data_IF_974393877123
#
_entry.id   IF_974393877123
#
_cell.length_a   1.000
_cell.length_b   1.000
_cell.length_c   1.000
_cell.angle_alpha   90.00
_cell.angle_beta   90.00
_cell.angle_gamma   90.00
#
_symmetry.space_group_name_H-M   'P 1'
#
loop_
_entity.id
_entity.type
_entity.pdbx_description
1 polymer ?
#
# COMPACT_ATOMS: atom_id res chain seq x y z
N UNK A 1 14.87 16.04 10.51
CA UNK A 1 14.02 15.36 10.81
C UNK A 1 13.18 14.18 9.85
N UNK A 2 13.31 12.86 9.64
CA UNK A 2 13.45 12.11 8.79
C UNK A 2 11.82 12.37 8.24
N UNK A 3 11.47 12.54 7.08
CA UNK A 3 10.29 12.38 6.57
C UNK A 3 9.70 11.11 6.68
N UNK A 4 8.27 11.31 7.00
CA UNK A 4 7.68 9.77 7.29
C UNK A 4 7.87 9.11 6.13
N UNK A 5 7.36 7.90 6.19
CA UNK A 5 6.96 6.88 5.34
C UNK A 5 6.67 5.70 5.54
N UNK A 6 5.37 5.18 4.52
CA UNK A 6 4.53 3.95 5.41
C UNK A 6 4.87 2.95 4.02
N UNK A 7 4.78 1.63 4.61
CA UNK A 7 4.65 0.61 3.79
C UNK A 7 4.17 -0.89 4.12
N UNK A 8 3.79 -1.58 3.39
CA UNK A 8 3.47 -2.64 4.06
C UNK A 8 4.06 -3.59 5.59
N UNK A 9 3.65 -4.20 5.71
CA UNK A 9 3.86 -4.63 7.07
C UNK A 9 4.96 -5.36 7.07
N UNK A 10 6.18 -5.19 7.18
CA UNK A 10 7.60 -6.22 7.52
C UNK A 10 7.11 -8.00 7.30
N UNK A 11 6.10 -7.87 8.49
CA UNK A 11 5.97 -9.54 9.09
C UNK A 11 4.52 -9.57 8.00
N UNK A 12 3.97 -8.90 6.98
CA UNK A 12 3.06 -9.82 6.06
C UNK A 12 4.19 -9.72 4.97
N UNK A 13 4.95 -9.48 4.31
CA UNK A 13 6.20 -9.82 3.66
C UNK A 13 6.95 -11.05 3.94
N UNK A 14 7.25 -11.26 4.94
CA UNK A 14 7.68 -12.42 5.92
C UNK A 14 7.07 -13.51 5.74
N UNK A 15 5.94 -13.44 6.33
CA UNK A 15 4.78 -14.53 6.00
C UNK A 15 4.53 -15.20 4.54
N UNK A 16 4.45 -14.11 4.03
CA UNK A 16 4.48 -14.64 2.43
C UNK A 16 5.37 -15.01 1.62
N UNK A 17 6.70 -14.90 2.16
CA UNK A 17 8.15 -15.73 1.93
C UNK A 17 8.05 -16.95 2.60
N UNK A 18 7.98 -17.34 4.04
CA UNK A 18 7.84 -18.20 4.43
C UNK A 18 6.71 -19.43 4.00
N UNK A 19 5.24 -18.86 3.69
CA UNK A 19 4.08 -19.64 3.02
C UNK A 19 4.28 -19.97 1.65
N UNK A 20 5.34 -18.87 0.77
CA UNK A 20 5.65 -19.46 -0.43
C UNK A 20 6.86 -20.53 -0.49
N UNK A 21 7.72 -20.52 0.48
CA UNK A 21 8.93 -21.44 0.62
C UNK A 21 8.13 -23.06 1.29
N UNK A 22 7.46 -22.51 1.47
CA UNK A 22 6.55 -23.92 2.26
C UNK A 22 5.64 -24.73 0.57
N UNK A 23 4.80 -24.06 0.19
CA UNK A 23 4.01 -24.22 -1.03
C UNK A 23 5.49 -24.93 -2.33
N UNK A 24 6.65 -24.12 -1.89
CA UNK A 24 7.09 -24.40 -2.84
C UNK A 24 7.72 -25.68 -2.39
N UNK A 25 8.39 -26.54 -0.97
CA UNK A 25 8.90 -27.62 -0.55
C UNK A 25 7.29 -28.77 -1.44
N UNK A 26 6.34 -28.39 -1.19
CA UNK A 26 5.02 -29.19 -1.20
C UNK A 26 5.41 -29.60 -2.43
N UNK A 27 5.68 -28.65 -3.64
CA UNK A 27 5.85 -29.12 -5.54
C UNK A 27 6.91 -30.29 -5.51
N UNK A 28 7.75 -29.87 -4.33
CA UNK A 28 8.88 -30.97 -4.86
C UNK A 28 8.81 -32.10 -4.22
N UNK A 29 7.78 -32.34 -3.13
CA UNK A 29 7.20 -33.55 -2.46
C UNK A 29 6.08 -34.44 -2.94
N UNK A 30 4.91 -33.65 -3.65
CA UNK A 30 4.35 -34.53 -4.30
C UNK A 30 4.43 -35.19 -5.08
N UNK A 31 3.73 -36.33 -5.44
CA UNK A 31 4.34 -37.39 -6.60
C UNK A 31 3.25 -37.42 -7.89
N UNK A 32 1.98 -36.72 -7.96
CA UNK A 32 1.13 -36.44 -9.17
C UNK A 32 1.47 -34.91 -9.13
N UNK A 33 1.45 -35.49 -11.09
CA UNK A 33 1.52 -34.33 -11.35
C UNK A 33 0.99 -32.86 -11.74
N UNK A 34 -0.70 -33.31 -11.35
CA UNK A 34 -1.51 -31.84 -10.96
C UNK A 34 -1.20 -31.43 -9.80
N UNK A 35 -1.26 -32.09 -8.43
CA UNK A 35 -0.84 -31.39 -7.62
C UNK A 35 1.02 -30.51 -7.34
N UNK A 36 1.86 -30.85 -7.81
CA UNK A 36 3.04 -30.60 -8.23
C UNK A 36 2.97 -29.49 -8.52
N UNK A 37 2.12 -29.43 -9.96
CA UNK A 37 2.12 -28.14 -10.54
C UNK A 37 1.17 -26.41 -10.22
N UNK A 38 0.02 -27.09 -9.23
CA UNK A 38 -0.44 -26.46 -8.78
C UNK A 38 -0.35 -25.85 -7.21
N UNK A 39 0.90 -26.55 -6.72
CA UNK A 39 1.73 -26.17 -5.43
C UNK A 39 2.47 -25.33 -6.17
N UNK A 40 3.46 -25.41 -7.06
CA UNK A 40 4.38 -25.08 -7.55
C UNK A 40 4.14 -23.79 -8.03
N UNK A 41 2.96 -23.28 -9.18
CA UNK A 41 1.96 -22.23 -9.41
C UNK A 41 1.95 -21.29 -8.31
N UNK A 42 0.87 -21.61 -6.79
CA UNK A 42 0.61 -20.84 -6.06
C UNK A 42 1.94 -20.52 -5.27
N UNK A 43 2.98 -21.30 -5.25
CA UNK A 43 4.32 -20.53 -4.43
C UNK A 43 5.13 -19.26 -5.31
N UNK A 44 4.80 -19.69 -6.49
CA UNK A 44 5.44 -18.78 -7.76
C UNK A 44 4.39 -17.37 -7.42
N UNK A 45 2.81 -17.53 -7.33
CA UNK A 45 1.87 -16.71 -7.55
C UNK A 45 2.34 -15.71 -6.04
N UNK A 46 2.44 -16.94 -4.65
CA UNK A 46 3.00 -15.72 -3.28
C UNK A 46 4.30 -15.60 -3.08
N UNK A 47 5.24 -15.95 -3.76
CA UNK A 47 6.86 -15.45 -3.69
C UNK A 47 6.65 -14.23 -4.62
N UNK A 48 6.27 -14.25 -5.72
CA UNK A 48 5.77 -12.59 -6.84
C UNK A 48 5.06 -12.05 -5.79
N UNK A 49 4.25 -11.96 -5.15
CA UNK A 49 3.68 -11.54 -4.34
C UNK A 49 4.38 -10.40 -3.01
N UNK A 50 5.03 -11.15 -2.33
CA UNK A 50 5.92 -11.17 -1.90
C UNK A 50 6.86 -9.99 -2.43
N UNK A 51 7.63 -10.30 -3.81
CA UNK A 51 8.74 -9.56 -4.44
C UNK A 51 7.87 -8.35 -4.86
N UNK A 52 6.63 -7.96 -5.15
CA UNK A 52 6.02 -7.12 -5.56
C UNK A 52 5.57 -6.14 -4.11
N UNK A 53 5.68 -6.48 -2.94
CA UNK A 53 5.06 -6.21 -1.81
C UNK A 53 6.61 -5.09 -1.28
N UNK A 54 7.61 -6.04 -1.54
CA UNK A 54 9.57 -5.31 -1.22
C UNK A 54 9.27 -3.69 -2.46
N UNK A 55 8.79 -4.35 -3.52
CA UNK A 55 9.28 -3.61 -4.88
C UNK A 55 8.79 -2.29 -4.51
N UNK A 56 7.61 -1.93 -4.21
CA UNK A 56 7.12 -0.71 -3.43
C UNK A 56 7.01 -0.53 -2.35
N UNK A 57 7.93 -0.37 -1.56
CA UNK A 57 8.13 0.58 -0.34
C UNK A 57 9.09 1.50 -1.01
N UNK A 58 8.73 2.66 -0.39
CA UNK A 58 7.35 3.13 0.74
C UNK A 58 6.67 3.59 -0.49
N UNK A 59 5.35 2.67 0.38
CA UNK A 59 4.20 2.60 -0.62
C UNK A 59 3.43 4.26 -0.38
N UNK A 60 3.73 5.30 0.73
CA UNK A 60 3.76 6.64 0.35
C UNK A 60 4.23 7.00 1.40
N UNK A 61 5.10 8.02 0.87
CA UNK A 61 6.20 9.13 2.12
C UNK A 61 5.75 10.40 1.76
N UNK A 62 5.90 11.31 2.50
CA UNK A 62 6.21 12.59 2.79
C UNK A 62 7.40 12.97 1.70
N UNK A 63 7.28 13.76 0.89
CA UNK A 63 8.35 14.65 0.34
C UNK A 63 9.35 15.41 0.86
N UNK A 64 11.01 15.44 0.76
CA UNK A 64 11.55 16.20 1.30
C UNK A 64 10.60 17.78 1.80
N UNK A 65 11.17 17.90 2.93
CA UNK A 65 10.79 19.36 4.14
C UNK A 65 9.10 19.40 4.11
N UNK A 66 8.40 18.16 3.82
CA UNK A 66 7.04 18.29 3.88
C UNK A 66 6.45 19.30 2.41
N UNK A 67 6.81 18.74 1.59
CA UNK A 67 7.04 19.67 0.09
C UNK A 67 5.45 18.86 -0.50
N UNK A 68 5.47 17.78 0.07
CA UNK A 68 3.86 16.77 -0.80
C UNK A 68 4.79 15.30 -0.88
N UNK A 69 3.47 14.48 -1.31
CA UNK A 69 3.24 13.39 -1.00
C UNK A 69 4.40 12.23 -1.80
N UNK A 70 4.75 11.25 -1.88
CA UNK A 70 5.04 10.27 -2.85
C UNK A 70 4.82 9.01 -2.73
N UNK A 71 4.23 8.11 -3.56
CA UNK A 71 3.14 7.20 -4.01
C UNK A 71 4.20 5.94 -4.56
N UNK A 72 4.21 4.97 -4.21
CA UNK A 72 4.95 3.92 -4.86
C UNK A 72 3.65 2.97 -5.14
N UNK A 73 3.93 2.67 -6.36
CA UNK A 73 3.00 1.60 -7.61
C UNK A 73 3.92 0.73 -7.87
N UNK A 74 2.98 -0.42 -8.71
CA UNK A 74 3.79 -1.39 -9.66
C UNK A 74 4.53 -0.56 -11.03
N UNK A 75 3.63 0.15 -10.95
CA UNK A 75 4.63 1.27 -12.69
C UNK A 75 5.09 1.96 -12.42
N UNK A 76 5.59 2.57 -10.89
CA UNK A 76 6.56 3.31 -10.63
C UNK A 76 6.42 4.23 -9.16
N UNK A 77 7.45 5.49 -8.60
CA UNK A 77 7.31 6.21 -7.90
C UNK A 77 6.26 7.57 -8.40
N UNK A 78 4.99 8.13 -7.87
CA UNK A 78 5.12 9.28 -8.32
C UNK A 78 5.11 10.48 -7.10
N UNK A 79 5.23 11.41 -7.34
CA UNK A 79 5.48 12.53 -6.74
C UNK A 79 3.84 13.24 -7.11
N UNK A 80 3.43 13.54 -5.62
CA UNK A 80 2.54 14.98 -5.31
C UNK A 80 2.78 15.98 -5.18
N UNK A 81 2.78 17.18 -5.23
CA UNK A 81 2.85 17.93 -4.88
C UNK A 81 2.00 18.93 -3.96
N UNK A 82 2.70 19.66 -3.00
CA UNK A 82 1.16 19.82 -2.05
C UNK A 82 -0.15 21.05 -2.54
N UNK A 83 0.33 21.60 -3.43
CA UNK A 83 -0.55 22.32 -3.86
C UNK A 83 -1.34 21.68 -5.39
N UNK A 84 -0.82 20.18 -5.48
CA UNK A 84 -1.90 19.45 -6.26
C UNK A 84 -3.00 18.55 -5.82
N UNK A 85 -2.71 18.22 -4.42
CA UNK A 85 -3.73 17.72 -3.12
C UNK A 85 -4.68 18.40 -3.10
N UNK A 86 -6.01 17.65 -4.15
CA UNK A 86 -7.11 18.61 -3.06
C UNK A 86 -8.08 17.97 -1.82
N UNK A 87 -7.95 17.03 -1.88
CA UNK A 87 -8.68 16.44 -0.94
C UNK A 87 -7.58 15.29 0.39
N UNK A 88 -7.68 14.59 1.61
CA UNK A 88 -7.13 13.74 2.01
C UNK A 88 -8.16 13.79 3.26
N UNK A 89 -8.19 12.10 3.34
CA UNK A 89 -9.26 12.20 4.22
C UNK A 89 -9.59 10.68 4.55
N UNK A 90 -9.96 10.20 5.85
CA UNK A 90 -10.74 8.87 6.44
C UNK A 90 -12.22 9.05 5.58
N UNK A 91 -11.99 7.61 4.92
CA UNK A 91 -13.08 6.92 4.32
C UNK A 91 -13.58 5.44 4.95
N UNK A 92 -14.42 5.20 5.46
CA UNK A 92 -14.94 4.00 5.97
C UNK A 92 -15.49 3.00 4.90
N UNK A 93 -14.97 1.78 4.66
CA UNK A 93 -16.11 0.67 4.06
C UNK A 93 -16.30 -0.60 4.77
N UNK A 94 -17.66 -0.92 4.46
CA UNK A 94 -18.31 -1.91 5.46
C UNK A 94 -17.75 -2.96 4.86
N UNK A 95 -17.22 -3.82 5.53
CA UNK A 95 -16.28 -5.36 5.43
C UNK A 95 -16.62 -6.54 6.11
N UNK A 96 -17.36 -7.39 5.89
CA UNK A 96 -17.85 -8.53 6.90
C UNK A 96 -18.54 -8.25 8.02
N UNK A 97 -19.55 -6.89 8.17
CA UNK A 97 -20.37 -6.68 9.43
C UNK A 97 -19.15 -5.57 10.30
N UNK A 98 -18.17 -5.52 9.98
CA UNK A 98 -17.30 -4.34 10.02
C UNK A 98 -16.91 -2.94 9.09
N UNK A 99 -16.37 -2.52 9.83
CA UNK A 99 -16.28 -0.51 9.15
C UNK A 99 -14.75 -0.50 8.75
N UNK A 100 -13.73 -0.71 8.03
CA UNK A 100 -12.44 -0.30 7.70
C UNK A 100 -12.30 0.54 7.49
N UNK A 101 -11.37 1.65 8.03
CA UNK A 101 -11.07 2.52 7.57
C UNK A 101 -9.84 2.77 6.80
N UNK A 102 -10.12 3.62 5.72
CA UNK A 102 -9.04 3.60 4.54
C UNK A 102 -8.59 5.32 4.26
N UNK A 103 -7.42 5.33 4.05
CA UNK A 103 -6.70 6.79 3.50
C UNK A 103 -7.10 6.86 2.10
N UNK A 104 -7.48 8.26 2.07
CA UNK A 104 -7.71 8.45 0.37
C UNK A 104 -7.52 9.92 0.44
N UNK A 105 -6.54 9.99 -0.98
CA UNK A 105 -5.71 11.13 -1.19
C UNK A 105 -6.20 11.45 -2.57
N UNK A 106 -7.28 12.93 -2.90
CA UNK A 106 -7.14 13.24 -4.58
C UNK A 106 -6.31 13.96 -4.65
N UNK A 107 -5.74 13.89 -5.94
CA UNK A 107 -4.74 14.62 -6.73
C UNK A 107 -5.32 15.16 -7.93
N UNK A 108 -5.15 16.47 -8.60
CA UNK A 108 -5.07 16.57 -9.52
C UNK A 108 -3.68 17.29 -10.11
N UNK A 109 -3.45 16.59 -11.40
CA UNK A 109 -1.81 17.15 -12.52
C UNK A 109 -2.51 18.26 -12.94
N UNK A 110 -1.37 18.74 -13.18
CA UNK A 110 -1.44 19.99 -14.78
C UNK A 110 -2.31 19.83 -15.29
N UNK A 111 -2.28 19.12 -15.98
CA UNK A 111 -2.80 18.55 -17.07
C UNK A 111 -4.37 18.75 -16.83
N UNK A 112 -5.22 18.85 -15.57
CA UNK A 112 -6.24 18.52 -15.15
C UNK A 112 -6.86 17.29 -15.05
N UNK A 113 -5.70 15.99 -14.97
CA UNK A 113 -6.32 14.91 -14.69
C UNK A 113 -6.78 14.36 -13.21
N UNK A 114 -7.49 14.14 -12.51
CA UNK A 114 -7.95 13.67 -11.09
C UNK A 114 -7.14 12.14 -11.13
N UNK A 115 -6.58 11.95 -9.42
CA UNK A 115 -5.71 11.07 -9.22
C UNK A 115 -5.96 10.74 -7.71
N UNK A 116 -7.53 9.43 -7.66
CA UNK A 116 -7.37 9.02 -6.17
C UNK A 116 -6.48 7.77 -6.38
N UNK A 117 -6.10 8.20 -5.14
CA UNK A 117 -5.30 7.12 -4.31
C UNK A 117 -5.78 6.62 -2.84
N UNK A 118 -6.14 4.99 -2.65
CA UNK A 118 -7.10 4.86 -1.06
C UNK A 118 -6.02 3.77 -0.82
N UNK A 119 -5.71 3.78 0.44
CA UNK A 119 -4.62 3.30 1.00
C UNK A 119 -5.19 2.49 2.15
N UNK A 120 -4.94 1.15 2.47
CA UNK A 120 -5.34 0.61 3.71
C UNK A 120 -4.31 -0.03 4.98
N UNK A 121 -4.63 -0.04 6.12
CA UNK A 121 -3.65 -0.85 6.91
C UNK A 121 -2.72 -1.69 6.33
N UNK A 122 -2.84 -2.61 5.17
CA UNK A 122 -2.37 -3.36 4.60
C UNK A 122 -1.19 -2.87 4.23
N UNK A 123 -1.34 -1.63 3.29
CA UNK A 123 -0.27 -0.81 2.40
C UNK A 123 0.37 0.17 3.24
N UNK A 124 -0.22 0.49 4.28
CA UNK A 124 0.69 1.48 5.35
C UNK A 124 1.32 0.77 6.15
N UNK A 125 0.99 -0.12 6.71
CA UNK A 125 1.77 -0.83 7.93
C UNK A 125 1.42 -0.25 9.56
N UNK A 126 0.27 0.49 9.32
CA UNK A 126 0.09 1.75 10.36
C UNK A 126 -1.66 1.68 10.20
N UNK A 127 -2.40 1.79 11.11
CA UNK A 127 -3.66 2.37 11.21
C UNK A 127 -4.09 4.09 10.24
N UNK A 128 -4.87 3.55 8.96
CA UNK A 128 -4.78 5.12 8.26
C UNK A 128 -5.13 6.19 8.91
N UNK A 129 -5.80 6.23 10.56
CA UNK A 129 -6.22 6.97 10.97
C UNK A 129 -4.66 7.35 11.37
N UNK A 130 -3.88 6.89 11.78
CA UNK A 130 -2.44 7.39 12.10
C UNK A 130 -1.83 8.23 11.56
N UNK A 131 -2.16 7.47 10.30
CA UNK A 131 -1.38 8.21 8.88
C UNK A 131 -1.96 9.79 8.41
N UNK A 132 -3.03 9.59 9.00
CA UNK A 132 -4.27 10.70 8.41
C UNK A 132 -3.70 12.06 9.22
N UNK A 133 -3.40 12.04 10.62
CA UNK A 133 -2.96 12.94 11.60
C UNK A 133 -1.83 13.45 11.28
N UNK A 134 -0.72 12.47 11.07
CA UNK A 134 0.58 12.78 10.92
C UNK A 134 0.48 13.46 9.23
N UNK A 135 -0.29 13.35 8.49
CA UNK A 135 -0.48 14.48 7.06
C UNK A 135 -1.02 16.00 7.86
N UNK A 136 -2.17 15.66 8.43
CA UNK A 136 -2.64 17.05 9.02
C UNK A 136 -1.64 17.88 9.99
N UNK A 137 -0.70 17.33 10.31
CA UNK A 137 0.37 17.90 11.15
C UNK A 137 1.27 18.47 10.65
N UNK A 138 1.31 17.94 8.70
CA UNK A 138 2.34 18.75 8.17
C UNK A 138 1.25 19.50 7.30
N UNK A 139 0.12 19.83 7.38
CA UNK A 139 -0.68 20.68 6.29
C UNK A 139 -0.07 20.19 4.90
N UNK A 140 -0.51 18.78 4.93
CA UNK A 140 -0.70 18.11 3.67
C UNK A 140 -2.01 17.23 3.32
N UNK A 141 -2.97 17.54 3.79
CA UNK A 141 -4.41 16.90 4.25
C UNK A 141 -5.43 18.46 4.07
N UNK A 142 -6.00 19.31 3.19
CA UNK A 142 -6.19 20.64 2.67
C UNK A 142 -7.97 20.70 3.34
N UNK A 143 -8.75 20.01 2.66
CA UNK A 143 -9.96 19.26 2.50
C UNK A 143 -10.28 18.19 3.64
N UNK A 144 -10.70 18.54 5.00
CA UNK A 144 -11.34 17.67 6.00
C UNK A 144 -12.31 17.41 6.02
N UNK A 145 -13.41 17.89 5.20
CA UNK A 145 -15.08 17.73 5.49
C UNK A 145 -15.37 16.50 5.14
N UNK A 146 -16.35 15.63 5.91
CA UNK A 146 -17.10 15.09 5.81
C UNK A 146 -18.39 15.02 4.15
N UNK A 147 -17.87 14.10 3.89
CA UNK A 147 -18.64 13.76 2.30
C UNK A 147 -20.05 13.86 2.92
#
# INVERSE_FOLDING_TARGET
>A
MSDPQWSTPPVAVAALVVGGGVLASAAVFTADPAGRFLAGAAALLVLATAALAVRQRPRLAVTEHGSGLACTRLTGRRVFPRETLTRVRIVEYPRFGRRVPMLEIDARDPDGTERLMIFGRWDLGADPRDVYDALVLRDLAPDQSPS
#
